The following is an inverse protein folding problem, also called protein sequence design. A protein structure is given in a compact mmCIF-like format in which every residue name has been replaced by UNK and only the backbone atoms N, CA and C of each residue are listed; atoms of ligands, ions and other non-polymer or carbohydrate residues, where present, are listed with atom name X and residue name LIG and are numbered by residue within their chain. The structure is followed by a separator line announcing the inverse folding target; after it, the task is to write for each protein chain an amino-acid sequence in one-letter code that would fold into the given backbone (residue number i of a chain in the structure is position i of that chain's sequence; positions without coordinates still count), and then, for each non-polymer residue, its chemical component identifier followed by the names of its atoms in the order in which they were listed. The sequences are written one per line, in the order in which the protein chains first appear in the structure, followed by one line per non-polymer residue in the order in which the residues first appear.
data_IF_385265585192
#
_entry.id   IF_385265585192
#
_cell.length_a   1.000
_cell.length_b   1.000
_cell.length_c   1.000
_cell.angle_alpha   90.00
_cell.angle_beta   90.00
_cell.angle_gamma   90.00
#
_symmetry.space_group_name_H-M   'P 1'
#
loop_
_entity.id
_entity.type
_entity.pdbx_description
1 polymer ?
#
# COMPACT_ATOMS: atom_id res chain seq x y z
N UNK A 1 -7.62 -25.44 15.79
CA UNK A 1 -7.74 -25.75 14.73
C UNK A 1 -7.19 -24.93 13.48
N UNK A 2 -6.83 -25.13 12.01
CA UNK A 2 -6.48 -24.50 10.88
C UNK A 2 -7.59 -23.81 10.54
N UNK A 3 -7.52 -23.29 9.68
CA UNK A 3 -8.61 -22.58 8.69
C UNK A 3 -8.44 -22.94 7.29
N UNK A 4 -9.23 -23.84 7.45
CA UNK A 4 -9.39 -24.76 6.12
C UNK A 4 -10.66 -23.97 5.13
N UNK A 5 -10.05 -23.48 4.20
CA UNK A 5 -11.06 -23.06 3.25
C UNK A 5 -11.65 -24.30 2.43
N UNK A 6 -12.99 -24.27 1.67
CA UNK A 6 -13.57 -25.09 1.22
C UNK A 6 -13.05 -26.22 0.19
N UNK A 7 -11.94 -25.40 -0.45
CA UNK A 7 -11.75 -26.29 -1.72
C UNK A 7 -10.84 -27.74 -1.06
N UNK A 8 -9.70 -27.03 -0.14
CA UNK A 8 -8.92 -27.81 0.58
C UNK A 8 -9.92 -28.64 1.25
N UNK A 9 -10.70 -28.94 2.22
CA UNK A 9 -11.60 -29.24 2.52
C UNK A 9 -12.45 -30.37 1.78
N UNK A 10 -13.25 -30.13 1.13
CA UNK A 10 -13.41 -31.15 -0.07
C UNK A 10 -12.54 -32.49 -0.50
N UNK A 11 -11.18 -31.66 -1.15
CA UNK A 11 -9.89 -32.92 -1.03
C UNK A 11 -10.23 -33.44 -0.18
N UNK A 12 -10.03 -33.31 1.24
CA UNK A 12 -9.67 -33.82 2.43
C UNK A 12 -10.65 -35.33 2.34
N UNK A 13 -11.69 -34.74 2.46
CA UNK A 13 -13.07 -35.80 2.83
C UNK A 13 -13.49 -36.06 1.25
N UNK A 14 -13.01 -36.29 -0.06
CA UNK A 14 -13.40 -36.62 -0.92
C UNK A 14 -13.36 -38.43 -0.74
N UNK A 15 -12.30 -38.82 -0.09
CA UNK A 15 -12.63 -40.45 0.18
C UNK A 15 -13.78 -40.92 0.98
N UNK A 16 -14.06 -40.24 2.29
CA UNK A 16 -15.01 -40.21 2.91
C UNK A 16 -16.30 -40.24 2.52
N UNK A 17 -16.41 -39.44 1.58
CA UNK A 17 -17.96 -39.05 0.67
C UNK A 17 -17.98 -40.39 -0.19
N UNK A 18 -16.55 -40.74 -0.69
CA UNK A 18 -16.97 -42.29 -1.83
C UNK A 18 -17.21 -43.55 -0.89
N UNK A 19 -16.65 -43.36 0.39
CA UNK A 19 -16.81 -44.60 1.09
C UNK A 19 -18.57 -44.98 1.74
N UNK A 20 -18.77 -43.61 2.39
CA UNK A 20 -20.31 -43.47 2.69
C UNK A 20 -21.06 -43.14 1.57
N UNK A 21 -20.85 -43.58 0.33
CA UNK A 21 -21.93 -43.22 -0.93
C UNK A 21 -22.62 -41.74 -0.95
N UNK A 22 -21.67 -40.99 -0.07
CA UNK A 22 -22.19 -39.44 -0.61
C UNK A 22 -21.75 -38.64 -1.72
N UNK A 23 -22.47 -38.65 -2.81
CA UNK A 23 -22.41 -37.52 -4.32
C UNK A 23 -22.49 -36.23 -3.86
N UNK A 24 -21.48 -35.42 -3.46
CA UNK A 24 -21.52 -34.27 -3.37
C UNK A 24 -20.28 -33.54 -4.26
N UNK A 25 -20.48 -32.65 -4.68
CA UNK A 25 -19.36 -32.06 -5.36
C UNK A 25 -18.52 -30.48 -4.79
N UNK A 26 -17.79 -30.17 -5.46
CA UNK A 26 -16.94 -29.11 -4.54
C UNK A 26 -18.22 -28.25 -3.97
N UNK A 27 -19.34 -27.57 -5.34
CA UNK A 27 -20.28 -26.34 -5.18
C UNK A 27 -21.25 -27.12 -4.46
N UNK A 28 -21.83 -28.14 -4.07
CA UNK A 28 -22.86 -28.46 -3.27
C UNK A 28 -21.82 -28.83 -1.96
N UNK A 29 -20.77 -28.63 -1.73
CA UNK A 29 -20.30 -28.66 -0.43
C UNK A 29 -20.11 -27.17 0.29
N UNK A 30 -19.99 -26.03 -1.14
CA UNK A 30 -19.48 -24.90 -0.39
C UNK A 30 -20.95 -24.55 0.14
N UNK A 31 -22.02 -25.01 -0.60
CA UNK A 31 -23.33 -24.32 -0.55
C UNK A 31 -24.35 -25.43 1.11
N UNK A 32 -23.81 -26.18 1.00
CA UNK A 32 -24.29 -27.08 2.09
C UNK A 32 -23.40 -26.47 3.29
N UNK A 33 -21.70 -25.99 3.45
CA UNK A 33 -21.53 -25.32 4.42
C UNK A 33 -21.92 -23.86 4.90
N UNK A 34 -22.57 -22.89 3.35
CA UNK A 34 -22.98 -21.67 3.56
C UNK A 34 -24.59 -21.85 4.51
N UNK A 35 -25.15 -22.72 4.20
CA UNK A 35 -26.72 -22.73 4.95
C UNK A 35 -26.65 -22.97 6.53
N UNK A 36 -25.34 -23.98 6.56
CA UNK A 36 -24.89 -24.29 7.97
C UNK A 36 -24.22 -23.31 9.00
N UNK A 37 -23.95 -22.19 8.09
CA UNK A 37 -22.92 -21.00 8.71
C UNK A 37 -21.50 -21.66 9.13
N UNK A 38 -21.01 -21.98 8.44
CA UNK A 38 -19.94 -23.46 8.95
C UNK A 38 -18.32 -22.35 7.73
N UNK A 39 -19.05 -21.61 6.79
CA UNK A 39 -17.70 -21.26 5.75
C UNK A 39 -16.89 -19.83 6.48
N UNK A 40 -16.04 -20.17 6.65
CA UNK A 40 -14.75 -19.15 7.02
C UNK A 40 -14.90 -17.72 6.80
N UNK A 41 -15.18 -17.11 7.56
CA UNK A 41 -15.76 -16.02 7.30
C UNK A 41 -14.22 -15.02 6.80
N UNK A 42 -13.82 -14.44 6.16
CA UNK A 42 -12.82 -13.33 5.94
C UNK A 42 -12.38 -12.35 7.13
N UNK A 43 -11.36 -12.22 7.64
CA UNK A 43 -10.97 -11.68 8.81
C UNK A 43 -10.90 -9.97 7.91
N UNK A 44 -11.63 -9.56 7.92
CA UNK A 44 -11.89 -8.05 7.49
C UNK A 44 -10.68 -7.25 8.30
N UNK A 45 -9.38 -7.15 8.43
CA UNK A 45 -9.01 -6.18 9.10
C UNK A 45 -8.49 -5.16 8.19
N UNK A 46 -9.57 -4.08 8.19
CA UNK A 46 -9.25 -2.47 8.00
C UNK A 46 -7.86 -1.76 8.43
N UNK A 47 -6.68 -1.82 8.59
CA UNK A 47 -5.98 -0.51 9.09
C UNK A 47 -6.07 0.23 7.89
N UNK A 48 -6.49 1.21 8.84
CA UNK A 48 -5.98 2.91 7.99
C UNK A 48 -5.16 3.12 8.04
N UNK A 49 -4.30 3.26 6.82
CA UNK A 49 -3.03 3.78 6.84
C UNK A 49 -2.58 5.16 5.89
N UNK A 50 -3.97 5.63 5.62
CA UNK A 50 -4.20 7.11 4.64
C UNK A 50 -5.88 7.81 5.42
N UNK A 51 -5.13 9.00 6.26
CA UNK A 51 -6.48 9.91 6.74
C UNK A 51 -5.95 10.50 5.32
N UNK A 52 -6.82 11.04 4.21
CA UNK A 52 -6.83 11.94 3.25
C UNK A 52 -8.32 12.91 3.64
N UNK A 53 -9.29 12.94 4.69
CA UNK A 53 -9.74 13.88 5.07
C UNK A 53 -9.50 14.78 6.03
N UNK A 54 -8.44 15.16 6.11
CA UNK A 54 -7.83 16.25 7.16
C UNK A 54 -7.58 17.57 6.53
N UNK A 55 -7.55 18.56 7.14
CA UNK A 55 -7.96 20.11 6.73
C UNK A 55 -6.93 20.50 6.22
N UNK A 56 -5.60 19.73 5.94
CA UNK A 56 -4.17 20.19 5.34
C UNK A 56 -4.22 20.85 3.29
N UNK A 57 -3.75 21.63 3.57
CA UNK A 57 -3.42 21.91 1.84
C UNK A 57 -2.89 20.65 1.03
N UNK A 58 -3.57 20.36 0.10
CA UNK A 58 -3.05 19.30 -0.94
C UNK A 58 -3.06 20.09 -2.01
N UNK A 59 -2.15 19.45 -2.86
CA UNK A 59 -1.24 20.10 -3.92
C UNK A 59 -2.19 19.14 -5.42
N UNK A 60 -2.24 20.01 -6.58
CA UNK A 60 -2.97 19.22 -7.88
C UNK A 60 -2.32 18.00 -8.18
N UNK A 61 -2.60 17.16 -8.61
CA UNK A 61 -2.28 16.07 -9.83
C UNK A 61 -1.46 16.54 -11.19
N UNK A 62 -0.17 16.33 -11.03
CA UNK A 62 0.73 17.19 -12.11
C UNK A 62 1.27 15.48 -12.70
N UNK A 63 0.93 14.50 -12.37
CA UNK A 63 1.36 13.44 -12.98
C UNK A 63 -0.11 12.83 -13.85
N UNK A 64 -1.07 12.95 -13.54
CA UNK A 64 -2.26 12.84 -14.65
C UNK A 64 -1.80 12.51 -16.40
N UNK A 65 -1.81 11.48 -16.73
CA UNK A 65 -1.76 11.53 -18.29
C UNK A 65 0.02 12.05 -18.62
N UNK A 66 0.72 11.66 -17.56
CA UNK A 66 2.29 11.80 -18.17
C UNK A 66 2.66 10.73 -17.42
N UNK A 67 3.92 10.77 -18.47
CA UNK A 67 4.60 9.37 -18.52
C UNK A 67 6.55 9.89 -18.27
N UNK A 68 6.82 9.36 -17.47
CA UNK A 68 8.68 9.82 -16.84
C UNK A 68 9.04 9.76 -18.12
N UNK A 69 10.09 10.49 -18.87
CA UNK A 69 10.92 10.30 -19.98
C UNK A 69 12.46 9.95 -19.73
N UNK A 70 12.84 10.37 -17.88
CA UNK A 70 14.17 10.41 -17.85
C UNK A 70 13.98 9.53 -16.13
N UNK A 71 14.96 9.40 -15.99
CA UNK A 71 15.24 9.23 -14.58
C UNK A 71 14.97 10.48 -13.69
N UNK A 72 15.00 10.25 -12.53
CA UNK A 72 14.87 11.38 -11.24
C UNK A 72 13.76 12.65 -11.79
N UNK A 73 12.77 12.52 -12.77
CA UNK A 73 11.82 13.13 -13.36
C UNK A 73 10.96 12.93 -11.90
N UNK A 74 10.16 11.57 -11.97
CA UNK A 74 9.14 11.77 -10.75
C UNK A 74 9.51 10.95 -9.74
N UNK A 75 9.20 11.29 -8.55
CA UNK A 75 9.34 10.62 -7.43
C UNK A 75 8.08 10.27 -6.88
N UNK A 76 7.80 9.03 -6.40
CA UNK A 76 6.71 8.24 -6.01
C UNK A 76 6.66 7.49 -4.83
N UNK A 77 5.96 8.32 -3.45
CA UNK A 77 6.40 8.04 -2.86
C UNK A 77 4.84 7.30 -1.82
N UNK A 78 5.05 6.06 -1.19
CA UNK A 78 3.75 5.41 -0.86
C UNK A 78 4.01 4.66 0.97
N UNK A 79 3.39 4.82 1.60
CA UNK A 79 3.60 3.93 2.93
C UNK A 79 2.69 2.55 3.16
N UNK A 80 3.44 1.37 2.67
CA UNK A 80 3.20 0.19 3.12
C UNK A 80 3.59 -0.51 4.94
N UNK A 81 2.73 -1.10 5.14
CA UNK A 81 2.76 -2.26 6.49
C UNK A 81 2.79 -3.22 6.35
N UNK A 82 3.42 -3.76 7.08
CA UNK A 82 3.45 -5.38 7.77
C UNK A 82 3.17 -5.20 9.18
N UNK A 83 3.27 -7.34 9.64
CA UNK A 83 2.79 -7.18 10.65
C UNK A 83 3.59 -8.72 11.08
N UNK A 84 4.53 -8.41 11.99
CA UNK A 84 5.36 -9.46 12.71
C UNK A 84 5.12 -10.06 14.14
N UNK A 85 5.39 -10.57 14.83
CA UNK A 85 5.80 -10.82 16.09
C UNK A 85 5.93 -9.85 17.35
N UNK A 86 6.49 -8.74 17.24
CA UNK A 86 6.20 -7.30 17.42
C UNK A 86 5.65 -6.59 17.31
N UNK A 87 5.11 -6.73 16.42
CA UNK A 87 3.90 -5.70 15.95
C UNK A 87 3.89 -5.22 14.67
N UNK A 88 2.92 -4.26 14.31
CA UNK A 88 3.01 -3.46 12.81
C UNK A 88 4.09 -2.79 12.97
N UNK A 89 4.35 -2.76 11.75
CA UNK A 89 5.82 -1.90 11.36
C UNK A 89 5.19 -1.34 9.66
N UNK A 90 5.53 0.11 9.59
CA UNK A 90 5.26 0.81 8.15
C UNK A 90 7.06 1.03 7.65
N UNK A 91 6.56 0.85 6.41
CA UNK A 91 8.12 1.21 4.87
C UNK A 91 7.39 1.93 4.64
N UNK A 92 8.23 3.17 5.09
CA UNK A 92 8.25 4.47 3.88
C UNK A 92 8.86 4.14 2.64
N UNK A 93 8.51 4.41 1.19
CA UNK A 93 9.23 3.63 0.07
C UNK A 93 8.98 5.70 -0.76
N UNK A 94 10.14 5.63 -1.24
CA UNK A 94 10.32 6.49 -2.39
C UNK A 94 11.37 6.30 -4.01
N UNK A 95 10.38 5.96 -4.58
CA UNK A 95 10.83 5.44 -5.90
C UNK A 95 10.67 6.21 -6.86
N UNK A 96 12.01 5.96 -7.90
CA UNK A 96 12.23 6.76 -9.26
C UNK A 96 11.12 6.23 -9.89
N UNK A 97 10.07 7.10 -10.38
CA UNK A 97 9.04 6.27 -11.40
C UNK A 97 9.73 5.86 -12.76
N UNK A 98 10.80 6.61 -13.53
CA UNK A 98 11.20 5.71 -15.05
C UNK A 98 12.24 4.67 -14.43
N UNK A 99 13.31 4.62 -13.35
CA UNK A 99 14.17 3.44 -13.58
C UNK A 99 13.45 2.53 -12.54
N UNK A 100 12.22 2.64 -11.58
CA UNK A 100 11.63 1.34 -10.64
C UNK A 100 13.03 1.90 -9.50
N UNK A 101 13.69 2.33 -9.50
CA UNK A 101 14.84 2.10 -8.45
C UNK A 101 14.37 2.89 -7.35
N UNK A 102 14.25 2.16 -5.88
CA UNK A 102 14.19 2.78 -4.82
C UNK A 102 15.36 3.72 -4.55
N UNK A 103 14.65 4.97 -4.02
CA UNK A 103 15.76 6.19 -3.97
C UNK A 103 16.20 6.57 -2.22
N UNK A 104 14.95 6.17 -2.02
CA UNK A 104 14.98 6.07 -0.36
C UNK A 104 13.97 5.49 0.63
N UNK A 105 13.75 4.97 1.61
CA UNK A 105 13.10 4.18 2.07
C UNK A 105 13.23 4.21 3.95
N UNK A 106 12.07 4.03 4.81
CA UNK A 106 12.53 4.35 6.13
C UNK A 106 11.19 3.03 6.71
N UNK A 107 12.44 2.33 7.73
CA UNK A 107 11.33 1.11 8.24
C UNK A 107 10.89 1.97 9.81
N UNK A 108 9.54 1.60 10.28
CA UNK A 108 9.62 2.18 11.81
C UNK A 108 8.56 1.30 12.24
N UNK A 109 8.27 1.92 13.52
CA UNK A 109 6.67 1.55 14.23
C UNK A 109 5.59 2.21 13.95
N UNK A 110 5.82 3.76 13.70
CA UNK A 110 4.73 4.36 13.39
C UNK A 110 5.29 5.45 12.24
N UNK A 111 3.96 6.83 11.84
CA UNK A 111 3.65 6.84 10.58
C UNK A 111 3.78 8.32 10.51
N UNK A 112 4.63 8.57 11.67
CA UNK A 112 4.73 10.59 12.01
C UNK A 112 4.91 11.41 10.61
N UNK A 113 4.98 12.25 10.50
CA UNK A 113 5.28 13.17 9.38
C UNK A 113 7.01 13.41 9.07
N UNK A 114 7.91 13.34 10.63
CA UNK A 114 9.03 13.06 10.72
C UNK A 114 10.02 11.52 10.09
N UNK A 115 9.19 10.17 10.55
CA UNK A 115 9.57 9.48 10.07
C UNK A 115 9.49 9.25 8.59
N UNK A 116 8.47 9.49 8.08
CA UNK A 116 8.19 9.14 6.64
C UNK A 116 8.91 10.26 5.84
N UNK A 117 9.56 11.57 6.21
CA UNK A 117 10.51 12.11 6.08
C UNK A 117 11.62 12.02 5.76
N UNK A 118 12.35 10.60 6.93
CA UNK A 118 13.39 10.78 6.91
C UNK A 118 13.60 9.48 4.66
N UNK A 119 13.04 8.96 4.62
CA UNK A 119 13.01 8.09 3.25
C UNK A 119 13.04 9.33 2.42
N UNK A 120 12.30 10.71 2.60
CA UNK A 120 12.63 11.51 1.37
C UNK A 120 14.25 11.94 1.56
N UNK A 121 14.04 12.08 2.32
CA UNK A 121 15.63 12.84 2.97
C UNK A 121 16.79 11.52 2.29
N UNK A 122 16.83 10.66 2.65
CA UNK A 122 17.45 9.61 1.75
C UNK A 122 17.40 9.86 0.24
N UNK A 123 16.40 9.46 0.05
CA UNK A 123 16.26 10.08 -1.58
C UNK A 123 16.54 11.43 -2.12
N UNK A 124 16.28 12.11 -1.45
CA UNK A 124 17.74 13.31 -1.80
C UNK A 124 18.52 13.17 -2.16
N UNK A 125 19.62 12.81 -1.14
CA UNK A 125 20.88 12.56 -0.89
C UNK A 125 21.44 11.86 -2.18
N UNK A 126 20.70 10.59 -2.63
CA UNK A 126 20.79 9.56 -3.74
C UNK A 126 20.76 10.36 -4.93
N UNK A 127 20.14 10.99 -4.84
CA UNK A 127 20.14 12.03 -5.94
C UNK A 127 21.17 12.55 -6.56
N UNK A 128 21.37 12.32 -8.04
CA UNK A 128 22.44 12.94 -9.31
C UNK A 128 22.05 13.83 -10.03
N UNK A 129 20.57 14.12 -10.47
CA UNK A 129 20.35 15.15 -11.25
C UNK A 129 20.23 16.11 -10.31
N UNK A 130 20.34 17.48 -10.89
CA UNK A 130 19.70 18.88 -10.22
C UNK A 130 18.75 19.34 -11.07
N UNK A 131 18.10 18.97 -12.20
CA UNK A 131 16.85 19.41 -12.98
C UNK A 131 15.66 19.27 -12.13
N UNK A 132 14.57 19.72 -12.47
CA UNK A 132 13.23 19.69 -11.77
C UNK A 132 12.75 18.32 -11.30
N UNK A 133 12.71 17.67 -10.14
CA UNK A 133 11.99 17.32 -9.96
C UNK A 133 10.50 17.24 -9.78
N UNK A 134 9.54 16.31 -9.27
CA UNK A 134 8.23 16.39 -8.93
C UNK A 134 8.28 15.28 -7.94
N UNK A 135 7.36 15.19 -7.00
CA UNK A 135 7.42 14.69 -5.85
C UNK A 135 5.91 14.32 -6.03
N UNK A 136 5.63 12.79 -6.43
CA UNK A 136 4.70 12.63 -6.17
C UNK A 136 3.46 11.51 -5.02
N UNK A 137 2.48 11.98 -4.22
CA UNK A 137 1.91 11.08 -3.16
C UNK A 137 0.53 10.82 -3.25
N UNK A 138 -0.05 9.69 -2.25
CA UNK A 138 -1.41 10.12 -2.36
C UNK A 138 -1.63 11.63 -0.92
N UNK A 139 -3.18 11.90 -0.93
CA UNK A 139 -3.28 12.51 0.26
C UNK A 139 -3.29 12.60 1.61
N UNK A 140 -2.68 11.83 1.95
CA UNK A 140 -2.13 11.19 3.41
C UNK A 140 -1.32 12.14 4.50
N UNK A 141 -1.92 12.55 6.11
CA UNK A 141 -1.79 13.47 6.56
C UNK A 141 -0.02 13.80 6.63
N UNK A 142 0.71 12.64 6.71
CA UNK A 142 2.17 12.50 6.62
C UNK A 142 2.83 13.67 5.43
N UNK A 143 2.19 13.16 4.61
CA UNK A 143 2.53 13.90 2.86
C UNK A 143 2.54 15.50 2.73
N UNK A 144 0.98 15.85 3.99
CA UNK A 144 0.33 16.89 4.00
C UNK A 144 1.06 17.81 4.91
N UNK A 145 1.99 17.27 5.94
CA UNK A 145 2.46 17.84 6.79
C UNK A 145 3.35 19.07 6.79
N UNK A 146 3.56 20.15 7.40
CA UNK A 146 4.37 21.24 7.18
C UNK A 146 5.56 21.31 6.73
N UNK A 147 6.47 20.04 7.63
CA UNK A 147 7.89 20.00 7.95
C UNK A 147 8.05 18.90 6.47
N UNK A 148 6.91 18.00 6.08
CA UNK A 148 7.34 17.12 4.60
C UNK A 148 7.30 18.24 3.78
N UNK A 149 6.53 19.05 3.40
CA UNK A 149 6.28 20.38 2.22
C UNK A 149 7.53 21.17 2.60
N UNK A 150 7.76 21.53 4.00
CA UNK A 150 9.13 22.64 3.78
C UNK A 150 10.41 21.43 3.20
N UNK A 151 10.72 20.75 3.55
CA UNK A 151 11.92 19.68 3.11
C UNK A 151 11.25 19.48 1.51
N UNK A 152 10.53 19.49 1.18
CA UNK A 152 10.44 19.58 -0.24
C UNK A 152 10.73 20.88 -1.05
N UNK A 153 10.30 22.30 -0.95
CA UNK A 153 10.36 23.37 -0.91
C UNK A 153 11.88 23.87 -1.10
N UNK A 154 12.34 22.89 -0.01
CA UNK A 154 14.08 23.72 0.63
C UNK A 154 14.99 23.39 -1.02
N UNK A 155 14.37 21.87 -1.05
CA UNK A 155 14.83 21.22 -1.92
C UNK A 155 14.71 21.47 -3.45
N UNK A 156 13.47 22.41 -3.59
CA UNK A 156 13.30 23.09 -4.88
C UNK A 156 11.96 21.71 -5.66
N UNK A 157 11.70 20.77 -4.88
CA UNK A 157 10.78 20.02 -5.16
C UNK A 157 9.70 20.32 -5.06
N UNK A 158 8.76 20.07 -6.37
CA UNK A 158 7.62 20.13 -7.06
C UNK A 158 6.96 19.05 -6.32
N UNK A 159 6.00 19.63 -5.31
CA UNK A 159 4.48 18.63 -4.78
C UNK A 159 3.52 18.23 -5.66
N UNK A 160 3.00 17.04 -5.51
CA UNK A 160 2.12 16.86 -6.50
C UNK A 160 1.50 15.49 -5.65
N UNK A 161 -0.26 15.56 -5.60
CA UNK A 161 -0.72 14.51 -5.05
C UNK A 161 -1.75 13.77 -6.46
N UNK A 162 -2.06 12.84 -5.44
CA UNK A 162 -3.26 12.13 -6.33
C UNK A 162 -4.79 12.98 -6.09
N UNK A 163 -5.49 12.82 -7.47
CA UNK A 163 -7.12 12.84 -7.10
C UNK A 163 -8.07 12.39 -6.64
N UNK A 164 -8.38 12.56 -5.12
CA UNK A 164 -8.96 12.07 -4.62
C UNK A 164 -8.69 9.96 -3.75
N UNK A 165 -9.83 9.91 -3.57
CA UNK A 165 -9.24 8.41 -3.27
C UNK A 165 -8.64 6.95 -4.30
N UNK A 166 -8.52 7.56 -5.31
CA UNK A 166 -8.14 6.54 -6.41
C UNK A 166 -6.14 6.05 -6.03
N UNK A 167 -6.34 4.82 -5.50
CA UNK A 167 -5.63 4.13 -5.21
C UNK A 167 -4.12 3.72 -6.08
N UNK A 168 -4.63 3.89 -7.32
CA UNK A 168 -4.43 3.02 -8.72
C UNK A 168 -3.43 4.66 -9.31
N UNK A 169 -3.36 5.62 -9.10
CA UNK A 169 -2.96 7.01 -9.57
C UNK A 169 -1.65 7.29 -8.70
N UNK A 170 -1.63 6.35 -8.47
CA UNK A 170 -0.01 5.93 -7.13
C UNK A 170 1.32 5.46 -7.84
#
# INVERSE_FOLDING_TARGET
MPRIGTRKLYYLLKQDFEKLGIKIGRDGLFDYLRSEQMLIQPIKIYVQTTDSKHWLRKHPNLLSGRIPKRPEEFFVSDITYGKNRQGTHYLSLVTDAYSKKIMGYQLSDDMRAETVAKALKMAIGNRKSSEQLIHHSDRGLQYCAANYQSLLKQHNIISSMTDGYDCYQN
#
